data_IF_430145104142
#
_entry.id   IF_430145104142
#
_cell.length_a   1.000
_cell.length_b   1.000
_cell.length_c   1.000
_cell.angle_alpha   90.00
_cell.angle_beta   90.00
_cell.angle_gamma   90.00
#
_symmetry.space_group_name_H-M   'P 1'
#
loop_
_entity.id
_entity.type
_entity.pdbx_description
1 polymer ?
#
# COMPACT_ATOMS: atom_id res chain seq x y z
N UNK A 1 12.88 -53.38 0.59
CA UNK A 1 13.71 -52.96 1.71
C UNK A 1 14.57 -51.54 1.25
N UNK A 2 15.29 -51.45 0.82
CA UNK A 2 16.09 -50.10 0.23
C UNK A 2 15.08 -48.86 0.21
N UNK A 3 14.01 -49.38 -0.59
CA UNK A 3 12.93 -48.01 -0.90
C UNK A 3 12.19 -47.52 0.00
N UNK A 4 12.20 -48.52 1.24
CA UNK A 4 11.54 -47.92 2.54
C UNK A 4 12.55 -47.40 3.34
N UNK A 5 13.69 -47.76 3.17
CA UNK A 5 14.65 -47.29 4.39
C UNK A 5 14.78 -45.65 3.74
N UNK A 6 15.43 -45.41 2.75
CA UNK A 6 15.22 -43.94 1.74
C UNK A 6 13.72 -42.65 2.38
N UNK A 7 12.80 -43.14 1.71
CA UNK A 7 11.69 -42.87 2.30
C UNK A 7 11.47 -42.66 3.61
N UNK A 8 12.19 -42.83 4.56
CA UNK A 8 11.89 -43.16 5.99
C UNK A 8 13.27 -41.97 6.62
N UNK A 9 14.23 -42.20 5.99
CA UNK A 9 15.47 -41.05 5.90
C UNK A 9 15.52 -39.70 5.45
N UNK A 10 14.42 -39.72 4.37
CA UNK A 10 13.93 -38.09 3.58
C UNK A 10 13.17 -37.68 4.64
N UNK A 11 12.16 -38.53 5.06
CA UNK A 11 11.10 -37.61 5.85
C UNK A 11 11.89 -37.50 7.11
N UNK A 12 12.52 -38.38 7.84
CA UNK A 12 13.29 -37.91 8.92
C UNK A 12 13.92 -36.73 8.68
N UNK A 13 14.85 -36.27 7.58
CA UNK A 13 15.48 -34.95 7.60
C UNK A 13 14.87 -34.06 7.56
N UNK A 14 13.61 -34.35 6.53
CA UNK A 14 12.16 -33.36 6.34
C UNK A 14 11.72 -32.85 7.87
N UNK A 15 11.41 -33.55 8.64
CA UNK A 15 11.10 -33.63 9.87
C UNK A 15 11.72 -32.51 10.58
N UNK A 16 13.16 -32.77 11.23
CA UNK A 16 14.21 -32.07 11.65
C UNK A 16 14.59 -30.63 11.36
N UNK A 17 14.65 -30.33 9.82
CA UNK A 17 14.83 -28.79 8.82
C UNK A 17 13.30 -28.22 9.91
N UNK A 18 12.65 -29.15 9.38
CA UNK A 18 10.93 -28.30 9.42
C UNK A 18 10.89 -28.11 11.58
N UNK A 19 11.34 -29.04 12.30
CA UNK A 19 11.20 -28.67 13.24
C UNK A 19 12.08 -27.69 13.68
N UNK A 20 13.67 -27.50 13.01
CA UNK A 20 14.74 -26.80 13.25
C UNK A 20 14.16 -25.24 12.47
N UNK A 21 13.76 -25.40 11.52
CA UNK A 21 13.10 -23.70 10.83
C UNK A 21 11.93 -22.98 11.57
N UNK A 22 10.62 -24.07 12.30
CA UNK A 22 10.06 -23.75 12.67
C UNK A 22 10.24 -23.37 14.75
N UNK A 23 11.43 -23.58 15.09
CA UNK A 23 11.85 -23.06 16.23
C UNK A 23 12.72 -22.19 15.85
N UNK A 24 13.47 -21.78 15.24
CA UNK A 24 14.47 -20.77 14.86
C UNK A 24 13.21 -19.66 14.33
N UNK A 25 12.56 -19.92 13.91
CA UNK A 25 11.42 -18.85 13.55
C UNK A 25 10.56 -18.27 14.97
N UNK A 26 10.39 -19.35 16.00
CA UNK A 26 9.84 -18.93 17.50
C UNK A 26 10.82 -17.37 18.33
N UNK A 27 12.11 -17.94 17.85
CA UNK A 27 13.26 -17.20 18.87
C UNK A 27 13.64 -15.88 18.00
N UNK A 28 13.54 -16.17 16.14
CA UNK A 28 14.77 -15.09 15.76
C UNK A 28 13.74 -14.42 15.03
N UNK A 29 13.49 -13.06 15.25
CA UNK A 29 12.15 -12.40 14.28
C UNK A 29 12.79 -12.10 12.74
N UNK A 30 14.01 -12.02 12.85
CA UNK A 30 14.58 -12.50 11.68
C UNK A 30 14.13 -13.19 10.22
N UNK A 31 14.26 -14.46 11.34
CA UNK A 31 13.87 -15.52 10.43
C UNK A 31 12.32 -15.64 10.35
N UNK A 32 12.09 -15.44 11.19
CA UNK A 32 10.28 -15.25 10.69
C UNK A 32 10.04 -14.53 9.54
N UNK A 33 10.79 -13.54 9.33
CA UNK A 33 10.58 -12.69 8.04
C UNK A 33 11.05 -13.57 6.76
N UNK A 34 11.99 -14.54 7.31
CA UNK A 34 12.42 -14.64 5.81
C UNK A 34 12.14 -16.82 6.10
N UNK A 35 11.03 -16.35 6.94
CA UNK A 35 10.35 -18.11 6.68
C UNK A 35 10.18 -18.83 5.42
N UNK A 36 9.38 -18.57 4.21
CA UNK A 36 9.27 -18.61 2.83
C UNK A 36 10.34 -19.74 2.40
N UNK A 37 11.56 -18.37 1.57
CA UNK A 37 12.36 -18.82 1.26
C UNK A 37 12.96 -20.55 2.06
N UNK A 38 13.21 -19.96 3.31
CA UNK A 38 14.17 -21.28 4.23
C UNK A 38 13.08 -22.64 4.14
N UNK A 39 11.68 -22.55 4.06
CA UNK A 39 10.61 -23.70 3.67
C UNK A 39 10.64 -24.20 2.22
N UNK A 40 11.38 -23.36 1.45
CA UNK A 40 11.87 -24.04 -0.12
C UNK A 40 12.94 -24.33 -0.15
N UNK A 41 13.62 -23.82 0.51
CA UNK A 41 15.36 -24.46 0.86
C UNK A 41 15.30 -25.54 1.39
N UNK A 42 14.43 -25.87 2.93
CA UNK A 42 14.14 -27.17 3.33
C UNK A 42 13.80 -28.31 2.48
N UNK A 43 12.40 -27.77 1.74
CA UNK A 43 12.00 -28.96 0.86
C UNK A 43 12.99 -29.45 -0.29
N UNK A 44 13.96 -28.67 -0.69
CA UNK A 44 14.86 -28.86 -2.03
C UNK A 44 15.90 -30.18 -1.25
N UNK A 45 16.40 -29.36 0.17
CA UNK A 45 17.32 -30.56 0.56
C UNK A 45 16.63 -31.78 0.95
N UNK A 46 15.66 -31.81 1.30
CA UNK A 46 15.02 -32.85 2.07
C UNK A 46 14.70 -33.95 0.49
N UNK A 47 14.16 -33.35 -0.60
CA UNK A 47 14.48 -33.93 -1.94
C UNK A 47 15.97 -34.42 -2.37
N UNK A 48 16.83 -33.81 -1.98
CA UNK A 48 18.53 -34.01 -2.21
C UNK A 48 18.70 -35.48 -1.70
N UNK A 49 18.33 -35.18 -0.24
CA UNK A 49 19.06 -36.33 0.63
C UNK A 49 17.98 -37.52 0.15
N UNK A 50 17.27 -37.50 -0.64
CA UNK A 50 15.97 -38.53 -0.49
C UNK A 50 16.65 -39.21 -2.20
N UNK A 51 17.22 -38.37 -3.01
CA UNK A 51 18.34 -39.04 -4.05
C UNK A 51 19.60 -39.10 -3.92
N UNK A 52 19.90 -38.81 -2.86
CA UNK A 52 21.06 -39.13 -2.29
C UNK A 52 21.12 -40.55 -1.80
N UNK A 53 19.86 -41.14 -1.32
CA UNK A 53 20.09 -42.58 -0.94
C UNK A 53 19.17 -43.28 -1.78
N UNK A 54 19.09 -43.11 -2.90
CA UNK A 54 18.46 -43.72 -4.26
C UNK A 54 19.61 -43.31 -5.58
N UNK A 55 20.81 -43.78 -5.93
CA UNK A 55 21.63 -43.11 -6.74
C UNK A 55 21.18 -43.54 -8.20
N UNK A 56 20.35 -44.50 -8.39
CA UNK A 56 19.57 -45.06 -9.42
C UNK A 56 18.33 -44.19 -10.09
N UNK A 57 17.70 -43.37 -9.00
CA UNK A 57 16.25 -42.79 -9.43
C UNK A 57 16.42 -41.17 -10.31
N UNK A 58 17.13 -40.85 -10.08
CA UNK A 58 18.01 -39.37 -10.74
C UNK A 58 16.49 -39.33 -12.35
N UNK A 59 15.61 -39.28 -12.52
CA UNK A 59 15.29 -39.11 -13.76
C UNK A 59 15.74 -37.53 -13.83
N UNK A 60 15.93 -37.16 -15.29
CA UNK A 60 16.07 -35.39 -15.83
C UNK A 60 14.77 -34.60 -15.32
N UNK A 61 13.67 -35.40 -15.16
CA UNK A 61 12.49 -34.27 -14.32
C UNK A 61 12.87 -34.19 -13.11
N UNK A 62 13.14 -34.90 -12.04
CA UNK A 62 13.47 -34.66 -10.66
C UNK A 62 14.84 -33.61 -10.67
N UNK A 63 15.67 -34.12 -11.10
CA UNK A 63 16.84 -33.28 -11.29
C UNK A 63 16.31 -31.74 -11.77
N UNK A 64 15.58 -31.48 -12.81
CA UNK A 64 14.89 -30.21 -13.38
C UNK A 64 14.48 -29.70 -12.22
N UNK A 65 13.41 -30.37 -11.59
CA UNK A 65 12.28 -29.72 -10.25
C UNK A 65 13.35 -29.23 -8.94
N UNK A 66 14.23 -30.33 -8.79
CA UNK A 66 15.37 -29.64 -7.70
C UNK A 66 16.28 -28.62 -8.82
N UNK A 67 16.41 -28.44 -9.21
CA UNK A 67 17.31 -27.48 -9.84
C UNK A 67 16.39 -25.98 -9.72
N UNK A 68 15.25 -26.18 -10.05
CA UNK A 68 14.18 -25.55 -10.28
C UNK A 68 13.90 -24.80 -8.87
N UNK A 69 13.55 -25.47 -7.59
CA UNK A 69 13.25 -25.33 -6.24
C UNK A 69 14.71 -24.39 -5.53
N UNK A 70 16.11 -25.07 -5.96
CA UNK A 70 16.76 -24.07 -5.14
C UNK A 70 17.05 -23.33 -5.77
N UNK A 71 17.28 -22.35 -7.32
CA UNK A 71 17.26 -21.55 -7.87
C UNK A 71 15.93 -20.55 -7.30
N UNK A 72 14.81 -21.29 -7.20
CA UNK A 72 13.95 -20.33 -7.09
C UNK A 72 13.75 -19.62 -5.41
N UNK A 73 14.30 -20.67 -4.91
CA UNK A 73 14.47 -20.48 -3.01
C UNK A 73 15.91 -19.60 -2.87
N UNK A 74 17.11 -19.56 -3.86
CA UNK A 74 17.98 -18.52 -3.41
C UNK A 74 17.42 -17.56 -3.89
N UNK A 75 17.25 -17.85 -5.15
CA UNK A 75 16.76 -15.86 -5.93
C UNK A 75 15.76 -15.32 -4.46
N UNK A 76 14.62 -16.08 -4.19
CA UNK A 76 13.39 -15.56 -3.29
C UNK A 76 14.09 -15.30 -2.21
N UNK A 77 15.25 -15.79 -1.72
CA UNK A 77 15.97 -15.32 -0.29
C UNK A 77 17.00 -14.09 -0.50
N UNK A 78 17.74 -13.87 -1.57
CA UNK A 78 18.35 -12.75 -1.86
C UNK A 78 17.09 -11.65 -2.06
N UNK A 79 16.18 -11.73 -2.95
CA UNK A 79 15.67 -10.43 -3.04
C UNK A 79 15.01 -10.01 -1.69
N UNK A 80 14.24 -11.34 -0.39
CA UNK A 80 13.65 -11.04 0.45
C UNK A 80 14.93 -10.40 1.42
N UNK A 81 16.04 -10.53 1.75
CA UNK A 81 16.95 -10.17 2.07
C UNK A 81 17.48 -8.40 1.73
N UNK A 82 17.79 -8.48 0.18
CA UNK A 82 17.37 -7.17 -0.41
C UNK A 82 16.39 -6.06 0.15
N UNK A 83 15.16 -6.77 0.34
CA UNK A 83 13.82 -6.23 0.32
C UNK A 83 13.74 -5.63 2.01
N UNK A 84 14.80 -6.42 2.84
CA UNK A 84 14.72 -6.41 4.30
C UNK A 84 15.70 -5.28 4.50
N UNK A 85 16.76 -4.98 3.97
CA UNK A 85 17.63 -4.09 3.71
C UNK A 85 17.29 -2.52 2.98
N UNK A 86 16.38 -2.64 2.34
CA UNK A 86 16.05 -1.28 2.21
C UNK A 86 14.53 -1.33 2.85
N UNK A 87 13.35 -1.75 2.66
CA UNK A 87 11.93 -1.49 3.42
C UNK A 87 12.60 -1.48 4.86
N UNK A 88 12.96 -1.72 5.67
CA UNK A 88 12.94 -1.79 7.47
C UNK A 88 14.14 -1.09 7.74
N UNK A 89 15.24 -1.34 7.03
CA UNK A 89 16.49 -0.86 7.88
C UNK A 89 16.44 0.91 7.05
N UNK A 90 16.24 1.13 5.67
CA UNK A 90 17.13 2.24 5.36
C UNK A 90 15.26 3.12 5.03
N UNK A 91 14.58 3.14 5.15
CA UNK A 91 12.95 3.58 4.47
C UNK A 91 12.84 3.79 6.22
N UNK A 92 12.43 2.57 7.21
CA UNK A 92 11.43 2.98 8.89
C UNK A 92 12.64 3.59 9.04
N UNK A 93 14.29 3.47 9.42
CA UNK A 93 15.19 4.15 9.90
C UNK A 93 15.56 5.89 9.62
N UNK A 94 15.21 6.13 8.31
CA UNK A 94 14.96 7.79 8.47
C UNK A 94 14.50 8.42 7.94
N UNK A 95 12.81 7.86 8.05
CA UNK A 95 12.02 8.73 6.74
C UNK A 95 10.66 8.47 8.28
N UNK A 96 10.67 7.96 9.16
CA UNK A 96 9.32 7.82 10.06
C UNK A 96 8.08 8.08 9.10
N UNK A 97 8.34 7.18 7.65
CA UNK A 97 7.01 6.94 7.06
C UNK A 97 6.87 5.72 7.24
N UNK A 98 5.11 5.49 7.93
CA UNK A 98 4.40 4.19 8.22
C UNK A 98 3.76 4.30 6.78
N UNK A 99 5.04 3.51 5.65
CA UNK A 99 4.03 2.61 5.11
C UNK A 99 3.04 1.62 5.59
N UNK A 100 1.90 1.46 5.15
CA UNK A 100 0.60 0.44 5.45
C UNK A 100 1.51 -1.08 5.24
N UNK A 101 1.71 -1.80 5.97
CA UNK A 101 1.93 -2.84 6.13
C UNK A 101 1.67 -3.99 4.91
N UNK A 102 0.41 -3.38 4.49
CA UNK A 102 -0.29 -4.11 3.35
C UNK A 102 0.65 -4.25 1.86
N UNK A 103 0.96 -2.70 1.60
CA UNK A 103 1.77 -2.34 0.61
C UNK A 103 3.47 -3.36 0.78
N UNK A 104 3.96 -3.27 1.55
CA UNK A 104 5.27 -4.52 1.54
C UNK A 104 4.54 -6.31 1.34
N UNK A 105 3.79 -6.21 1.95
CA UNK A 105 3.41 -7.47 1.62
C UNK A 105 2.45 -7.92 -0.07
N UNK A 106 1.76 -7.05 -0.28
CA UNK A 106 1.53 -7.20 -1.45
C UNK A 106 3.24 -7.08 -2.36
N UNK A 107 3.94 -6.34 -2.78
CA UNK A 107 4.88 -5.95 -3.41
C UNK A 107 5.77 -7.51 -3.09
N UNK A 108 6.00 -7.96 -1.86
CA UNK A 108 6.49 -9.09 -1.93
C UNK A 108 6.04 -10.56 -2.67
N UNK A 109 4.74 -10.70 -3.08
CA UNK A 109 3.78 -11.34 -3.11
C UNK A 109 4.17 -11.22 -4.96
N UNK A 110 4.23 -10.49 -5.56
CA UNK A 110 4.70 -10.01 -6.87
C UNK A 110 5.88 -10.06 -7.14
N UNK A 111 6.90 -9.89 -6.26
CA UNK A 111 8.18 -10.09 -6.42
C UNK A 111 8.04 -11.58 -6.50
N UNK A 112 7.86 -12.43 -5.52
CA UNK A 112 8.08 -13.99 -5.74
C UNK A 112 6.92 -14.32 -7.10
N UNK A 113 6.04 -14.01 -7.11
CA UNK A 113 5.29 -14.71 -8.55
C UNK A 113 6.04 -14.21 -9.33
N UNK A 114 6.61 -13.28 -9.79
CA UNK A 114 7.39 -13.06 -11.14
C UNK A 114 8.84 -13.90 -11.38
N UNK A 115 9.39 -14.10 -9.34
CA UNK A 115 10.70 -14.96 -9.78
C UNK A 115 10.05 -16.43 -9.96
N UNK A 116 8.84 -16.55 -9.65
CA UNK A 116 8.96 -17.60 -10.25
C UNK A 116 8.61 -18.37 -11.51
N UNK A 117 8.13 -17.40 -12.01
CA UNK A 117 8.01 -17.16 -13.35
C UNK A 117 9.16 -17.28 -14.44
N UNK A 118 10.06 -16.42 -14.02
CA UNK A 118 11.50 -16.59 -14.61
C UNK A 118 11.62 -17.42 -14.40
N UNK A 119 12.08 -18.01 -13.11
CA UNK A 119 12.69 -19.40 -12.87
C UNK A 119 12.30 -20.83 -13.82
N UNK A 120 10.86 -20.76 -13.36
CA UNK A 120 10.36 -21.67 -14.24
C UNK A 120 10.75 -22.01 -15.70
N UNK A 121 10.55 -20.61 -16.72
CA UNK A 121 10.99 -20.28 -17.68
C UNK A 121 12.52 -21.01 -18.14
N UNK A 122 13.17 -20.53 -17.19
CA UNK A 122 14.98 -21.15 -17.05
C UNK A 122 15.10 -22.48 -17.34
N UNK A 123 14.33 -22.80 -15.94
CA UNK A 123 14.72 -24.38 -16.27
C UNK A 123 13.28 -25.50 -17.16
N UNK A 124 12.54 -24.74 -17.60
CA UNK A 124 11.41 -25.46 -18.28
C UNK A 124 11.34 -25.37 -19.75
N UNK A 125 12.39 -24.85 -20.49
CA UNK A 125 11.85 -24.49 -21.66
C UNK A 125 11.04 -24.82 -22.59
N UNK A 126 10.64 -25.74 -22.56
CA UNK A 126 9.37 -26.48 -23.51
C UNK A 126 8.27 -26.61 -22.74
N UNK A 127 8.28 -26.28 -21.55
CA UNK A 127 6.97 -25.50 -20.54
C UNK A 127 6.95 -24.25 -21.50
N UNK A 128 4.96 -24.32 -22.01
CA UNK A 128 4.63 -23.04 -22.94
C UNK A 128 3.95 -22.31 -21.62
N UNK A 129 4.94 -21.97 -20.93
CA UNK A 129 4.75 -19.98 -19.63
C UNK A 129 4.00 -19.20 -20.08
N UNK A 130 3.54 -19.12 -21.97
CA UNK A 130 3.16 -17.95 -22.25
C UNK A 130 1.59 -17.87 -21.94
N UNK A 131 0.86 -19.22 -22.13
CA UNK A 131 -0.45 -19.47 -21.44
C UNK A 131 -0.33 -18.72 -20.08
N UNK A 132 0.28 -18.94 -19.52
CA UNK A 132 0.29 -18.42 -17.83
C UNK A 132 0.44 -17.15 -17.64
N UNK A 133 1.73 -16.86 -18.59
CA UNK A 133 1.60 -15.30 -18.63
C UNK A 133 0.53 -14.31 -19.38
N UNK A 134 -0.33 -14.97 -20.66
CA UNK A 134 -1.30 -14.25 -20.98
C UNK A 134 -2.60 -14.29 -20.02
N UNK A 135 -2.55 -15.40 -19.31
CA UNK A 135 -3.82 -15.48 -18.19
C UNK A 135 -4.26 -14.54 -17.20
N UNK A 136 -2.51 -14.43 -16.82
CA UNK A 136 -1.90 -13.52 -15.62
C UNK A 136 -2.22 -12.27 -15.94
N UNK A 137 -1.86 -11.85 -17.29
CA UNK A 137 -2.12 -10.28 -17.72
C UNK A 137 -3.39 -9.80 -17.75
N UNK A 138 -4.32 -10.72 -18.25
CA UNK A 138 -5.79 -10.43 -18.40
C UNK A 138 -6.26 -10.21 -16.85
N UNK A 139 -5.83 -11.01 -15.89
CA UNK A 139 -6.44 -11.43 -14.63
C UNK A 139 -5.60 -9.81 -13.74
N UNK A 140 -4.14 -9.86 -14.04
CA UNK A 140 -4.07 -8.21 -13.75
C UNK A 140 -4.27 -6.86 -14.03
N UNK A 141 -4.76 -7.12 -15.25
CA UNK A 141 -5.81 -6.27 -15.95
C UNK A 141 -6.84 -5.55 -15.03
N UNK A 142 -8.01 -6.76 -15.16
CA UNK A 142 -9.12 -6.37 -14.03
C UNK A 142 -8.40 -6.17 -12.92
N UNK A 143 -7.66 -6.98 -11.75
CA UNK A 143 -7.77 -6.60 -10.94
C UNK A 143 -7.21 -4.74 -10.27
N UNK A 144 -6.48 -4.48 -11.65
CA UNK A 144 -5.96 -3.48 -11.87
C UNK A 144 -6.64 -2.23 -11.78
N UNK A 145 -7.73 -2.43 -12.81
CA UNK A 145 -9.18 -2.03 -13.11
C UNK A 145 -9.96 -1.51 -11.64
N UNK A 146 -9.81 -2.67 -11.27
CA UNK A 146 -10.37 -2.87 -9.75
C UNK A 146 -9.87 -2.07 -9.20
N UNK A 147 -8.64 -1.71 -8.73
CA UNK A 147 -7.87 -1.21 -8.04
C UNK A 147 -7.70 0.41 -8.09
N UNK A 148 -8.00 1.12 -9.55
CA UNK A 148 -8.07 2.31 -9.30
C UNK A 148 -8.50 3.24 -8.95
N UNK A 149 -9.57 3.30 -8.60
CA UNK A 149 -9.51 4.21 -7.59
C UNK A 149 -8.75 4.25 -5.79
N UNK A 150 -8.32 3.14 -5.53
CA UNK A 150 -7.43 3.00 -3.89
C UNK A 150 -6.45 3.94 -4.55
N UNK A 151 -5.55 3.63 -5.83
CA UNK A 151 -4.48 4.15 -6.33
C UNK A 151 -4.77 5.51 -6.64
N UNK A 152 -6.00 5.81 -7.36
CA UNK A 152 -6.00 7.19 -7.36
C UNK A 152 -6.27 8.14 -5.99
N UNK A 153 -6.78 7.52 -5.25
CA UNK A 153 -7.06 8.85 -3.89
C UNK A 153 -5.33 8.35 -3.22
N UNK A 154 -4.88 7.69 -3.16
CA UNK A 154 -3.25 7.67 -2.83
C UNK A 154 -2.41 8.38 -3.18
N UNK A 155 -2.03 8.46 -4.90
CA UNK A 155 -1.66 9.51 -5.79
C UNK A 155 -2.28 11.18 -5.32
N UNK A 156 -3.38 11.20 -5.51
CA UNK A 156 -3.88 12.33 -5.07
C UNK A 156 -3.40 12.88 -3.81
N UNK A 157 -3.57 11.74 -2.53
CA UNK A 157 -2.90 12.39 -1.14
C UNK A 157 -1.35 12.21 -1.01
N UNK A 158 -0.48 11.76 -1.96
CA UNK A 158 1.04 11.69 -2.25
C UNK A 158 0.98 13.40 -2.73
N UNK A 159 0.35 13.99 -3.30
CA UNK A 159 0.36 15.35 -4.45
C UNK A 159 -0.19 16.37 -2.89
N UNK A 160 -1.26 16.00 -2.61
CA UNK A 160 -1.64 17.01 -1.76
C UNK A 160 -0.40 17.35 -1.05
N UNK A 161 0.05 16.27 0.09
CA UNK A 161 1.15 16.74 1.08
C UNK A 161 2.31 17.20 0.57
N UNK A 162 2.38 16.84 -0.72
CA UNK A 162 3.32 17.59 -1.72
C UNK A 162 3.44 19.17 -1.67
N UNK A 163 2.18 18.97 -2.46
CA UNK A 163 2.24 20.41 -3.00
C UNK A 163 1.57 21.75 -1.71
N UNK A 164 0.85 20.52 -1.12
CA UNK A 164 0.15 21.32 -0.02
C UNK A 164 -1.36 22.57 -0.31
N UNK A 165 -1.58 22.08 -1.29
CA UNK A 165 -2.85 23.41 -2.07
C UNK A 165 -3.43 23.93 -0.96
N UNK A 166 -4.03 23.38 0.30
CA UNK A 166 -4.68 24.10 1.92
C UNK A 166 -3.64 22.81 2.60
N UNK A 167 -3.97 23.84 4.10
CA UNK A 167 -3.25 23.05 5.00
C UNK A 167 -4.45 22.68 6.57
N UNK A 168 -3.67 22.03 7.06
CA UNK A 168 -4.59 21.74 8.62
C UNK A 168 -5.05 23.16 8.71
N UNK A 169 -6.08 23.20 9.24
CA UNK A 169 -6.92 24.78 9.94
C UNK A 169 -7.45 25.69 8.57
N UNK A 170 -6.98 25.29 7.60
CA UNK A 170 -7.32 26.21 6.18
C UNK A 170 -9.29 26.13 6.09
N UNK A 171 -9.65 27.04 5.82
CA UNK A 171 -11.14 26.72 5.49
C UNK A 171 -11.27 26.55 4.30
N UNK A 172 -11.64 25.32 3.46
CA UNK A 172 -11.65 24.95 2.25
C UNK A 172 -13.49 24.64 1.48
N UNK A 173 -13.65 25.47 0.23
CA UNK A 173 -14.93 23.97 -0.12
C UNK A 173 -14.37 23.69 -1.73
N UNK A 174 -15.38 22.71 -1.59
CA UNK A 174 -14.93 21.26 -2.17
C UNK A 174 -16.45 20.86 -3.14
N UNK A 175 -16.42 21.40 -4.22
CA UNK A 175 -18.21 20.87 -4.92
C UNK A 175 -18.89 22.25 -3.49
N UNK A 176 -20.14 21.36 -3.63
CA UNK A 176 -21.08 21.89 -2.61
C UNK A 176 -20.67 21.60 -0.80
N UNK A 177 -19.97 21.59 -0.88
CA UNK A 177 -19.09 21.21 0.87
C UNK A 177 -18.60 21.68 1.09
N UNK A 178 -18.38 22.43 2.06
CA UNK A 178 -17.49 23.72 3.25
C UNK A 178 -17.50 22.94 4.20
N UNK A 179 -16.11 23.10 4.67
CA UNK A 179 -15.51 23.06 5.77
C UNK A 179 -13.81 23.71 6.12
N UNK A 180 -13.63 23.31 7.49
CA UNK A 180 -12.15 23.25 7.70
C UNK A 180 -11.36 21.83 7.81
N UNK A 181 -10.14 22.24 7.49
CA UNK A 181 -9.52 21.04 7.37
C UNK A 181 -9.04 20.63 8.66
N UNK A 182 -9.38 19.33 9.11
CA UNK A 182 -9.01 18.62 10.37
C UNK A 182 -8.00 17.90 10.69
N UNK A 183 -8.19 17.08 9.21
CA UNK A 183 -7.04 16.08 9.20
C UNK A 183 -6.59 15.86 7.07
N UNK A 184 -5.47 15.42 7.57
CA UNK A 184 -5.05 14.98 6.02
C UNK A 184 -4.70 13.59 5.89
N UNK A 185 -4.89 12.49 5.59
CA UNK A 185 -4.56 10.93 5.77
C UNK A 185 -4.11 10.61 4.18
N UNK A 186 -3.62 9.23 4.12
CA UNK A 186 -2.91 8.94 3.01
C UNK A 186 -4.17 8.77 1.93
N UNK A 187 -5.12 8.53 2.06
CA UNK A 187 -6.78 8.33 1.27
C UNK A 187 -7.56 9.24 1.62
N UNK A 188 -7.84 10.06 2.45
CA UNK A 188 -8.35 11.04 3.00
C UNK A 188 -8.74 12.10 3.55
N UNK A 189 -9.24 13.12 3.19
CA UNK A 189 -9.52 14.35 4.10
C UNK A 189 -10.19 14.56 4.54
N UNK A 190 -10.71 15.39 6.13
CA UNK A 190 -11.54 15.28 7.15
C UNK A 190 -11.81 16.94 7.55
N UNK A 191 -12.87 17.30 6.80
CA UNK A 191 -13.63 18.41 6.73
C UNK A 191 -14.20 18.63 7.80
N UNK A 192 -14.24 19.66 9.12
CA UNK A 192 -15.14 19.96 10.19
C UNK A 192 -16.20 20.85 9.12
N UNK A 193 -17.38 20.61 9.04
CA UNK A 193 -18.60 21.47 8.53
C UNK A 193 -19.21 22.89 9.43
N UNK A 194 -19.69 24.06 9.02
CA UNK A 194 -20.10 24.97 10.13
C UNK A 194 -20.93 24.36 10.78
N UNK A 195 -22.06 23.57 10.55
CA UNK A 195 -22.44 22.85 11.89
C UNK A 195 -21.81 21.62 12.82
N UNK A 196 -20.42 21.38 12.76
CA UNK A 196 -19.62 20.93 13.47
C UNK A 196 -19.64 19.32 12.83
N UNK A 197 -20.47 18.81 11.77
CA UNK A 197 -20.01 17.57 11.46
C UNK A 197 -18.69 17.24 11.13
N UNK A 198 -18.66 16.19 10.97
CA UNK A 198 -16.98 15.73 9.97
C UNK A 198 -17.63 14.73 8.28
N UNK A 199 -16.90 15.78 7.81
CA UNK A 199 -17.04 15.11 6.23
C UNK A 199 -15.72 14.52 6.12
N UNK A 200 -16.14 13.48 5.68
CA UNK A 200 -14.89 12.70 5.18
C UNK A 200 -14.77 12.79 3.55
N UNK A 201 -13.80 13.54 2.82
CA UNK A 201 -13.44 13.34 1.52
C UNK A 201 -12.34 12.18 0.85
N UNK A 202 -12.70 11.40 -0.01
CA UNK A 202 -11.55 10.85 -0.44
C UNK A 202 -10.56 11.80 -1.46
N UNK A 203 -9.65 11.67 -1.03
CA UNK A 203 -8.11 12.49 -1.65
C UNK A 203 -8.26 12.75 -3.31
N UNK A 204 -8.68 11.71 -4.09
CA UNK A 204 -8.82 11.16 -5.68
C UNK A 204 -10.01 11.94 -5.61
N UNK A 205 -11.34 12.67 -5.02
CA UNK A 205 -12.46 13.21 -5.40
C UNK A 205 -11.77 14.55 -5.16
N UNK A 206 -11.17 15.02 -4.41
CA UNK A 206 -10.27 16.29 -3.80
C UNK A 206 -9.52 16.96 -5.19
N UNK A 207 -8.74 15.71 -5.66
CA UNK A 207 -7.62 16.15 -6.92
C UNK A 207 -8.68 16.02 -8.28
N UNK A 208 -9.74 15.73 -8.45
CA UNK A 208 -10.65 16.06 -9.62
C UNK A 208 -11.44 16.87 -9.65
N UNK A 209 -12.10 17.54 -7.91
CA UNK A 209 -12.60 18.90 -7.59
C UNK A 209 -11.87 20.13 -7.94
N UNK A 210 -12.43 21.10 -7.87
CA UNK A 210 -12.14 22.20 -7.91
C UNK A 210 -12.16 23.09 -6.26
N UNK A 211 -11.12 23.20 -5.71
CA UNK A 211 -10.35 23.39 -4.36
C UNK A 211 -10.79 24.79 -4.13
N UNK A 212 -11.72 26.17 -3.27
CA UNK A 212 -11.78 26.93 -3.10
C UNK A 212 -11.01 27.38 -1.38
N UNK A 213 -9.31 27.72 -1.51
CA UNK A 213 -9.05 27.53 -0.20
C UNK A 213 -9.39 29.74 0.18
N UNK A 214 -10.31 29.47 1.26
CA UNK A 214 -10.70 30.53 1.96
C UNK A 214 -9.24 31.57 2.68
N UNK A 215 -8.63 30.72 3.05
CA UNK A 215 -7.48 31.48 3.90
C UNK A 215 -6.30 31.71 2.92
N UNK A 216 -5.78 30.65 1.94
CA UNK A 216 -4.75 31.01 1.25
C UNK A 216 -4.77 31.97 0.09
N UNK A 217 -4.38 33.33 0.01
CA UNK A 217 -2.49 33.28 0.18
C UNK A 217 -2.94 34.16 1.20
N UNK A 218 -3.89 34.90 1.58
CA UNK A 218 -4.48 36.01 2.35
C UNK A 218 -5.65 35.68 3.12
N UNK A 219 -5.65 35.38 5.24
CA UNK A 219 -6.44 34.80 5.90
C UNK A 219 -7.74 35.97 5.80
N UNK A 220 -8.24 37.31 5.08
CA UNK A 220 -9.06 37.79 4.83
C UNK A 220 -10.16 37.30 3.75
N UNK A 221 -11.42 36.77 3.99
CA UNK A 221 -12.42 36.65 3.36
C UNK A 221 -13.67 37.14 3.66
N UNK A 222 -13.74 37.45 2.16
CA UNK A 222 -15.24 38.55 2.36
C UNK A 222 -16.17 37.44 2.13
N UNK A 223 -17.70 37.66 3.62
CA UNK A 223 -18.81 36.97 3.33
C UNK A 223 -19.98 37.73 3.12
N UNK A 224 -20.81 37.44 2.15
CA UNK A 224 -21.51 38.83 1.58
C UNK A 224 -23.44 37.90 2.22
N UNK A 225 -23.44 38.67 3.08
CA UNK A 225 -24.80 38.40 4.08
C UNK A 225 -26.12 39.00 3.03
N UNK A 226 -26.91 38.72 2.28
CA UNK A 226 -28.63 39.51 1.94
C UNK A 226 -28.98 39.82 3.20
N UNK A 227 -29.56 40.63 3.42
CA UNK A 227 -30.47 41.37 4.29
C UNK A 227 -31.84 42.12 3.51
N UNK A 228 -32.36 41.37 3.73
CA UNK A 228 -33.56 41.67 3.13
C UNK A 228 -34.29 43.04 4.29
N UNK A 229 -35.18 44.28 3.97
CA UNK A 229 -35.95 45.47 4.93
C UNK A 229 -37.27 45.49 4.17
N UNK A 230 -38.03 45.50 4.84
CA UNK A 230 -39.71 46.20 4.36
C UNK A 230 -39.48 47.51 3.78
N UNK A 231 -39.99 47.46 2.38
CA UNK A 231 -39.96 48.63 1.44
C UNK A 231 -40.38 49.98 2.30
N UNK A 232 -40.94 49.64 3.60
CA UNK A 232 -41.70 51.28 3.97
C UNK A 232 -40.22 51.63 4.98
N UNK A 233 -38.94 51.26 5.04
CA UNK A 233 -37.77 51.75 5.81
C UNK A 233 -37.05 52.39 4.48
N UNK A 234 -36.77 53.38 4.57
CA UNK A 234 -36.16 54.48 4.04
C UNK A 234 -34.61 54.10 4.02
N UNK A 235 -33.95 54.01 2.52
CA UNK A 235 -32.59 53.17 2.52
C UNK A 235 -31.66 53.67 3.61
N UNK A 236 -31.04 54.78 4.03
CA UNK A 236 -30.45 55.74 5.20
C UNK A 236 -30.53 55.00 5.93
N UNK A 237 -31.85 54.37 6.99
CA UNK A 237 -31.64 53.92 8.26
C UNK A 237 -31.31 52.35 8.10
N UNK A 238 -31.40 51.57 7.07
CA UNK A 238 -30.85 50.23 6.70
C UNK A 238 -29.48 50.54 6.75
N UNK A 239 -28.75 51.44 5.92
CA UNK A 239 -27.65 51.48 5.83
C UNK A 239 -26.81 51.47 6.92
N UNK A 240 -27.42 52.89 8.06
CA UNK A 240 -27.10 53.09 9.28
C UNK A 240 -27.02 52.28 10.40
N UNK A 241 -27.87 51.23 10.29
CA UNK A 241 -28.30 49.94 11.18
C UNK A 241 -27.48 48.88 10.46
N UNK A 242 -27.19 48.84 9.42
CA UNK A 242 -25.76 47.38 9.04
C UNK A 242 -24.79 48.34 9.69
N UNK A 243 -24.55 49.00 9.17
CA UNK A 243 -22.95 50.00 9.43
C UNK A 243 -22.61 49.71 11.12
N UNK A 244 -23.70 49.88 12.11
CA UNK A 244 -23.61 50.14 13.39
C UNK A 244 -23.86 48.47 13.95
N UNK A 245 -24.55 47.88 12.89
CA UNK A 245 -23.77 46.43 13.86
C UNK A 245 -22.63 45.56 12.90
N UNK A 246 -22.47 45.92 11.57
CA UNK A 246 -20.51 45.88 11.93
C UNK A 246 -19.75 46.36 12.38
N UNK A 247 -20.03 47.36 12.99
CA UNK A 247 -18.85 48.15 13.86
C UNK A 247 -18.84 47.49 15.26
N UNK A 248 -19.96 46.78 15.94
CA UNK A 248 -20.02 45.98 16.73
C UNK A 248 -18.90 44.26 16.70
N UNK A 249 -18.61 44.35 15.57
CA UNK A 249 -17.86 42.93 15.29
C UNK A 249 -16.77 42.65 14.95
N UNK A 250 -15.53 41.79 16.10
CA UNK A 250 -14.17 42.12 15.92
C UNK A 250 -14.03 41.55 14.49
N UNK A 251 -12.97 42.23 13.70
CA UNK A 251 -12.75 42.06 12.34
C UNK A 251 -13.27 43.03 11.18
N UNK A 252 -14.21 43.67 11.28
CA UNK A 252 -14.44 44.60 10.48
C UNK A 252 -13.74 45.47 9.36
N UNK A 253 -13.81 46.06 8.24
CA UNK A 253 -13.22 46.94 7.83
C UNK A 253 -12.36 48.12 8.43
N UNK A 254 -11.38 47.96 9.14
CA UNK A 254 -10.91 49.29 9.49
C UNK A 254 -11.15 50.87 8.26
#
# INVERSE_FOLDING_TARGET
MQMTFSLLASVGAFALLVALVAWLQRKLFLVRQLAFPLWIGAAAAAVEVYLLLQPGSRSVEVQSALGWLLLFGGLALVLRLLGLYLFDVHLVAQKGLHLPPLLTRVTMVAVYLITALVTLRLTFPDLNVNALVATSAVTSLVLGLALQPILSNFFAGLVVSVEQPFRINDWVRVGEHEGRVVAITWRTTHLRTRENDNLVIPNGKLADERVLNYYYPHPLHMERIKVSADARVPPYRVRNALLGAVAGVAGGPA
#
